data_IF_458464024206
#
_entry.id   IF_458464024206
#
_cell.length_a   1.000
_cell.length_b   1.000
_cell.length_c   1.000
_cell.angle_alpha   90.00
_cell.angle_beta   90.00
_cell.angle_gamma   90.00
#
_symmetry.space_group_name_H-M   'P 1'
#
loop_
_entity.id
_entity.type
_entity.pdbx_description
1 polymer ?
#
# COMPACT_ATOMS: atom_id res chain seq x y z
N UNK A 1 -11.50 -11.26 -18.24
CA UNK A 1 -11.41 -12.41 -17.42
C UNK A 1 -11.65 -12.90 -16.22
N UNK A 2 -12.08 -13.68 -15.72
CA UNK A 2 -12.47 -13.60 -14.29
C UNK A 2 -11.32 -14.48 -13.88
N UNK A 3 -10.19 -14.01 -13.21
CA UNK A 3 -9.32 -14.82 -12.58
C UNK A 3 -9.51 -16.24 -11.61
N UNK A 4 -8.94 -17.28 -11.68
CA UNK A 4 -9.35 -18.27 -11.05
C UNK A 4 -9.04 -17.73 -9.30
N UNK A 5 -8.16 -16.89 -9.05
CA UNK A 5 -7.98 -16.03 -7.52
C UNK A 5 -9.45 -15.52 -7.35
N UNK A 6 -9.78 -15.29 -8.09
CA UNK A 6 -11.19 -14.16 -7.53
C UNK A 6 -12.71 -15.01 -7.92
N UNK A 7 -12.51 -16.93 -7.69
CA UNK A 7 -13.65 -17.43 -7.15
C UNK A 7 -13.31 -18.37 -6.18
N UNK A 8 -14.48 -18.28 -4.98
CA UNK A 8 -13.95 -19.17 -4.03
C UNK A 8 -15.42 -20.02 -4.00
N UNK A 9 -15.08 -21.50 -4.13
CA UNK A 9 -15.91 -22.24 -4.50
C UNK A 9 -17.08 -22.25 -5.70
N UNK A 10 -18.02 -21.74 -5.18
CA UNK A 10 -19.70 -21.04 -6.21
C UNK A 10 -19.31 -19.61 -6.10
N UNK A 11 -18.87 -18.83 -5.36
CA UNK A 11 -18.78 -17.37 -5.79
C UNK A 11 -17.77 -16.59 -6.28
N UNK A 12 -18.56 -15.95 -6.77
CA UNK A 12 -17.28 -15.13 -7.88
C UNK A 12 -16.89 -13.59 -7.22
N UNK A 13 -16.02 -12.90 -7.10
CA UNK A 13 -16.45 -11.47 -6.60
C UNK A 13 -15.05 -10.53 -7.60
N UNK A 14 -15.48 -9.75 -7.48
CA UNK A 14 -14.67 -8.55 -7.87
C UNK A 14 -14.54 -7.36 -6.98
N UNK A 15 -13.55 -7.40 -6.03
CA UNK A 15 -13.15 -6.42 -5.09
C UNK A 15 -12.17 -5.80 -4.81
N UNK A 16 -11.87 -4.67 -5.57
CA UNK A 16 -10.63 -4.13 -5.66
C UNK A 16 -10.29 -2.78 -5.26
N UNK A 17 -9.35 -2.47 -4.56
CA UNK A 17 -8.94 -1.62 -3.92
C UNK A 17 -7.56 -0.48 -4.16
N UNK A 18 -7.92 0.96 -3.99
CA UNK A 18 -6.58 1.74 -4.29
C UNK A 18 -6.98 2.07 -2.58
N UNK A 19 -5.38 1.79 -2.34
CA UNK A 19 -5.11 1.98 -1.14
C UNK A 19 -3.47 2.54 -0.65
N UNK A 20 -3.95 3.83 0.18
CA UNK A 20 -2.45 4.13 0.00
C UNK A 20 -2.00 4.36 1.68
N UNK A 21 -0.92 4.29 2.31
CA UNK A 21 -0.79 4.34 3.69
C UNK A 21 1.46 4.41 3.40
N UNK A 22 1.22 5.53 4.69
CA UNK A 22 2.36 6.21 5.54
C UNK A 22 3.22 6.19 6.27
N UNK A 23 4.67 5.76 6.13
CA UNK A 23 5.34 5.86 6.90
C UNK A 23 5.12 6.86 8.17
N UNK A 24 5.55 6.08 9.67
CA UNK A 24 4.96 7.14 10.64
C UNK A 24 5.85 8.47 10.80
N UNK A 25 4.83 9.58 10.71
CA UNK A 25 5.42 10.99 10.79
C UNK A 25 6.06 11.27 9.06
N UNK A 26 5.62 10.53 8.28
CA UNK A 26 5.82 10.63 7.26
C UNK A 26 7.20 10.89 6.73
N UNK A 27 7.99 10.13 7.49
CA UNK A 27 9.02 10.22 7.35
C UNK A 27 9.59 9.44 5.58
N UNK A 28 10.77 10.04 5.05
CA UNK A 28 11.31 9.38 3.50
C UNK A 28 12.04 8.62 3.96
N UNK A 29 11.30 7.13 4.49
CA UNK A 29 12.56 5.59 4.84
C UNK A 29 12.59 4.69 3.47
N UNK A 30 11.52 5.01 2.35
CA UNK A 30 11.53 4.37 1.51
C UNK A 30 12.13 4.13 0.22
N UNK A 31 13.64 4.00 0.46
CA UNK A 31 14.52 4.31 -0.94
C UNK A 31 15.50 3.31 -0.77
N UNK A 32 15.99 3.07 -1.70
CA UNK A 32 17.38 2.33 -2.05
C UNK A 32 16.89 1.22 -1.99
N UNK A 33 17.49 0.44 -0.92
CA UNK A 33 17.64 -0.78 -0.24
C UNK A 33 16.40 -1.29 0.63
N UNK A 34 16.08 -0.52 1.20
CA UNK A 34 14.78 -0.18 1.91
C UNK A 34 13.54 -0.45 1.02
N UNK A 35 13.86 -0.04 -0.10
CA UNK A 35 12.61 0.33 -1.10
C UNK A 35 12.02 -1.07 -1.50
N UNK A 36 13.28 -2.25 -2.15
CA UNK A 36 13.53 -3.04 -2.29
C UNK A 36 12.86 -3.80 -1.46
N UNK A 37 13.22 -4.40 -0.29
CA UNK A 37 13.12 -4.54 0.82
C UNK A 37 11.58 -4.69 1.41
N UNK A 38 11.33 -3.66 1.34
CA UNK A 38 9.69 -3.09 2.06
C UNK A 38 8.69 -3.92 0.51
N UNK A 39 9.28 -3.63 -0.98
CA UNK A 39 8.22 -4.26 -1.79
C UNK A 39 8.10 -5.89 -1.84
N UNK A 40 9.14 -6.39 -1.11
CA UNK A 40 9.23 -7.55 -1.05
C UNK A 40 8.52 -8.25 0.23
N UNK A 41 8.73 -7.64 1.39
CA UNK A 41 7.76 -8.06 2.22
C UNK A 41 6.42 -7.62 2.23
N UNK A 42 5.63 -6.30 1.57
CA UNK A 42 4.32 -6.08 0.96
C UNK A 42 3.65 -7.62 -0.08
N UNK A 43 4.98 -8.15 -0.96
CA UNK A 43 4.11 -8.83 -1.59
C UNK A 43 4.09 -10.12 -1.30
N UNK A 44 4.97 -10.51 -0.75
CA UNK A 44 5.02 -11.92 0.90
C UNK A 44 3.47 -11.76 1.63
N UNK A 45 3.44 -10.97 2.09
CA UNK A 45 2.11 -10.96 3.01
C UNK A 45 1.21 -11.03 1.99
N UNK A 46 0.80 -9.97 0.87
CA UNK A 46 -0.03 -10.40 -0.06
C UNK A 46 -0.51 -11.37 -0.49
N UNK A 47 0.80 -12.70 -0.50
CA UNK A 47 0.66 -13.72 -1.24
C UNK A 47 0.26 -14.95 -0.40
N UNK A 48 0.19 -14.31 0.77
CA UNK A 48 0.11 -15.65 2.01
C UNK A 48 -1.44 -14.97 2.29
N UNK A 49 -2.18 -14.35 2.05
CA UNK A 49 -3.64 -14.45 2.36
C UNK A 49 -4.48 -13.82 0.72
N UNK A 50 -3.60 -14.50 -0.29
CA UNK A 50 -4.51 -14.87 -1.45
C UNK A 50 -4.76 -13.17 -2.12
N UNK A 51 -4.50 -12.48 -1.73
CA UNK A 51 -4.38 -10.84 -2.27
C UNK A 51 -3.73 -10.65 -3.26
N UNK A 52 -4.02 -10.34 -4.58
CA UNK A 52 -2.79 -9.84 -5.51
C UNK A 52 -2.83 -8.55 -5.61
N UNK A 53 -1.72 -8.29 -5.72
CA UNK A 53 -1.20 -6.64 -6.24
C UNK A 53 -1.46 -6.75 -7.81
N UNK A 54 -1.68 -5.88 -8.14
CA UNK A 54 -2.17 -5.65 -9.63
C UNK A 54 -1.15 -4.57 -9.63
N UNK A 55 -1.07 -3.12 -9.11
CA UNK A 55 -0.04 -2.35 -9.19
C UNK A 55 0.41 -2.16 -7.99
N UNK A 56 1.43 -1.17 -8.26
CA UNK A 56 2.04 -0.70 -6.78
C UNK A 56 3.31 0.31 -7.12
N UNK A 57 3.20 0.93 -6.12
CA UNK A 57 4.12 1.94 -6.62
C UNK A 57 4.92 2.38 -4.86
N UNK A 58 6.38 2.54 -4.52
CA UNK A 58 6.63 2.87 -3.29
C UNK A 58 6.98 3.97 -3.61
N UNK A 59 6.73 5.07 -2.84
CA UNK A 59 7.42 6.37 -3.27
C UNK A 59 8.04 6.54 -1.56
N UNK A 60 9.04 7.88 -1.03
CA UNK A 60 9.90 8.04 -0.16
C UNK A 60 9.06 7.82 0.88
N UNK A 61 7.57 8.67 1.03
CA UNK A 61 7.10 8.73 2.11
C UNK A 61 5.84 8.30 2.18
N UNK A 62 5.25 7.80 0.89
CA UNK A 62 4.39 6.38 1.23
C UNK A 62 3.98 5.67 -0.27
N UNK A 63 3.52 4.61 0.25
CA UNK A 63 2.69 3.61 -0.75
C UNK A 63 1.18 3.70 -1.35
N UNK A 64 1.40 3.63 -2.25
CA UNK A 64 0.37 3.53 -3.37
C UNK A 64 -0.22 1.33 -3.96
N UNK A 65 -1.44 1.49 -3.73
CA UNK A 65 -1.18 0.39 -3.62
C UNK A 65 -2.80 -0.28 -4.70
N UNK A 66 -3.03 -0.85 -5.56
CA UNK A 66 -4.02 -1.23 -6.33
C UNK A 66 -4.34 -2.69 -6.35
N UNK A 67 -4.94 -3.39 -5.37
CA UNK A 67 -5.40 -4.51 -5.04
C UNK A 67 -6.46 -5.42 -5.66
N UNK A 68 -6.36 -6.44 -5.00
CA UNK A 68 -8.06 -7.58 -5.14
C UNK A 68 -7.53 -8.08 -4.13
N UNK A 69 -8.70 -8.05 -3.56
CA UNK A 69 -8.59 -8.50 -1.68
C UNK A 69 -9.80 -9.44 -1.64
N UNK A 70 -9.81 -11.10 -1.72
CA UNK A 70 -10.80 -11.84 -0.82
C UNK A 70 -12.09 -11.67 0.02
N UNK A 71 -13.57 -11.44 -0.67
CA UNK A 71 -14.36 -10.91 -0.13
C UNK A 71 -14.49 -11.78 1.44
N UNK A 72 -13.77 -12.89 1.92
CA UNK A 72 -13.61 -13.50 3.35
C UNK A 72 -12.85 -12.15 4.33
N UNK A 73 -12.00 -11.21 3.82
CA UNK A 73 -11.43 -10.52 4.48
C UNK A 73 -12.07 -8.66 4.49
N UNK A 74 -12.15 -8.90 5.70
CA UNK A 74 -12.64 -7.11 5.85
C UNK A 74 -10.97 -6.45 5.48
N UNK A 75 -11.59 -4.96 4.99
CA UNK A 75 -9.97 -4.18 4.77
C UNK A 75 -9.39 -3.65 6.14
N UNK A 76 -10.52 -3.30 6.67
CA UNK A 76 -9.64 -3.46 8.26
C UNK A 76 -8.75 -4.71 8.63
N UNK A 77 -9.21 -5.32 8.53
CA UNK A 77 -8.35 -6.75 8.98
C UNK A 77 -6.98 -7.18 8.10
N UNK A 78 -7.01 -6.69 6.76
CA UNK A 78 -5.94 -6.63 5.80
C UNK A 78 -5.29 -5.68 6.17
N UNK A 79 -5.57 -4.38 6.66
CA UNK A 79 -5.00 -3.65 6.68
C UNK A 79 -3.93 -3.98 8.00
N UNK A 80 -4.73 -3.95 9.02
CA UNK A 80 -4.21 -4.21 10.13
C UNK A 80 -2.82 -5.51 10.43
N UNK A 81 -3.03 -6.49 9.54
CA UNK A 81 -2.14 -7.49 9.11
C UNK A 81 -1.12 -7.09 8.10
N UNK A 82 -1.41 -6.50 7.20
CA UNK A 82 -0.09 -6.12 6.80
C UNK A 82 0.37 -4.93 7.23
N UNK A 83 0.22 -4.02 7.80
CA UNK A 83 1.15 -3.12 8.60
C UNK A 83 1.54 -3.34 9.59
N UNK A 84 1.07 -4.34 10.54
CA UNK A 84 1.76 -4.81 11.56
C UNK A 84 2.82 -5.88 11.21
N UNK A 85 2.16 -6.75 10.54
CA UNK A 85 3.42 -7.95 9.82
C UNK A 85 4.39 -7.07 9.24
N UNK A 86 4.34 -6.16 8.19
CA UNK A 86 5.74 -5.33 7.46
C UNK A 86 6.16 -5.03 8.42
N UNK A 87 5.62 -4.03 9.52
CA UNK A 87 6.55 -3.10 10.81
C UNK A 87 6.97 -4.25 11.21
N UNK A 88 7.13 -5.45 11.76
CA UNK A 88 7.83 -6.34 12.18
C UNK A 88 9.21 -6.87 11.66
N UNK A 89 8.85 -7.43 10.50
CA UNK A 89 9.93 -7.71 9.62
C UNK A 89 11.04 -7.18 9.32
N UNK A 90 10.34 -5.49 9.02
CA UNK A 90 10.66 -4.29 7.99
C UNK A 90 12.12 -4.41 9.44
N UNK A 91 11.70 -3.89 10.48
CA UNK A 91 12.55 -3.81 11.67
C UNK A 91 13.36 -4.91 12.36
N UNK A 92 12.84 -5.93 11.75
CA UNK A 92 13.88 -7.33 11.97
C UNK A 92 14.80 -7.28 10.80
N UNK A 93 14.83 -6.99 9.63
CA UNK A 93 15.55 -6.93 8.69
C UNK A 93 16.44 -5.74 8.24
N UNK A 94 15.97 -4.37 9.48
CA UNK A 94 16.84 -3.14 9.14
C UNK A 94 16.43 -2.75 10.78
N UNK A 95 17.77 -3.37 11.66
CA UNK A 95 17.46 -2.41 13.02
C UNK A 95 17.87 -0.99 13.41
N UNK A 96 18.30 -0.53 11.68
CA UNK A 96 18.85 1.19 12.22
C UNK A 96 17.11 1.52 11.67
N UNK A 97 16.46 1.33 11.35
CA UNK A 97 14.88 2.06 11.10
C UNK A 97 14.11 1.76 12.40
N UNK A 98 14.60 0.62 13.47
CA UNK A 98 14.01 0.28 14.52
C UNK A 98 13.72 1.81 15.54
N UNK A 99 15.06 2.01 15.13
CA UNK A 99 15.83 2.97 16.19
C UNK A 99 14.60 4.42 16.05
N UNK A 100 14.94 4.75 15.20
CA UNK A 100 13.93 5.91 14.37
C UNK A 100 12.47 5.88 14.50
N UNK A 101 11.95 4.60 14.86
CA UNK A 101 10.45 4.82 14.41
C UNK A 101 10.05 4.46 16.05
N UNK A 102 11.31 4.15 17.00
CA UNK A 102 10.54 4.19 18.32
C UNK A 102 10.22 2.67 18.91
N UNK A 103 11.07 1.78 17.97
CA UNK A 103 10.81 0.13 18.30
C UNK A 103 9.70 -0.06 18.16
N UNK A 104 8.75 0.53 17.83
CA UNK A 104 6.89 0.14 17.64
C UNK A 104 6.18 -0.04 16.45
N UNK A 105 5.86 1.03 16.01
CA UNK A 105 5.52 0.59 14.44
C UNK A 105 6.36 1.63 13.07
N UNK A 106 6.18 1.06 11.68
CA UNK A 106 6.91 1.71 11.06
C UNK A 106 5.77 2.44 10.70
N UNK A 107 4.48 2.19 10.71
CA UNK A 107 3.34 2.77 9.45
C UNK A 107 2.58 3.77 10.46
N UNK A 108 2.34 4.98 9.71
CA UNK A 108 1.45 5.66 10.59
C UNK A 108 -0.02 5.29 10.48
N UNK A 109 -0.78 5.69 11.72
CA UNK A 109 -2.13 5.72 12.18
C UNK A 109 -2.86 5.30 10.77
N UNK A 110 -4.21 4.85 10.66
CA UNK A 110 -4.22 5.04 9.39
C UNK A 110 -4.39 4.87 8.01
N UNK A 111 -4.77 4.69 6.89
CA UNK A 111 -5.02 4.70 5.43
C UNK A 111 -6.11 5.24 4.62
N UNK A 112 -5.69 5.42 3.50
CA UNK A 112 -6.54 6.04 2.20
C UNK A 112 -7.40 4.23 1.71
N UNK A 113 -8.28 4.35 1.81
CA UNK A 113 -9.28 3.52 0.54
C UNK A 113 -10.09 3.36 -0.55
N UNK A 114 -10.08 3.20 -1.42
CA UNK A 114 -10.80 3.78 -2.29
C UNK A 114 -11.61 2.88 -3.10
N UNK A 115 -12.88 2.20 -3.26
CA UNK A 115 -12.64 0.95 -4.07
C UNK A 115 -12.85 1.20 -5.77
N UNK A 116 -12.11 0.23 -6.51
CA UNK A 116 -12.12 -0.14 -8.02
C UNK A 116 -12.83 -0.30 -8.80
N UNK A 117 -13.40 0.39 -9.76
CA UNK A 117 -14.59 0.11 -10.34
C UNK A 117 -13.92 -0.95 -11.60
N UNK A 118 -14.99 -1.22 -12.47
CA UNK A 118 -14.46 -2.08 -14.04
C UNK A 118 -13.35 -1.83 -14.71
N UNK A 119 -12.75 -0.57 -14.52
CA UNK A 119 -11.56 -0.04 -15.23
C UNK A 119 -10.39 0.27 -14.56
N UNK A 120 -10.22 -1.26 -14.31
CA UNK A 120 -8.99 -0.94 -13.75
C UNK A 120 -7.48 -0.67 -14.49
N UNK A 121 -7.75 -0.82 -15.81
CA UNK A 121 -6.83 0.05 -16.96
C UNK A 121 -6.30 1.32 -16.57
N UNK A 122 -7.72 2.44 -16.43
CA UNK A 122 -7.53 3.35 -15.79
C UNK A 122 -6.95 4.01 -14.45
N UNK A 123 -7.57 3.09 -13.59
CA UNK A 123 -6.90 3.21 -12.32
C UNK A 123 -5.17 3.22 -12.53
N UNK A 124 -4.98 1.66 -13.06
CA UNK A 124 -3.70 1.95 -12.77
C UNK A 124 -3.01 2.74 -13.83
N UNK A 125 -3.37 3.69 -14.64
CA UNK A 125 -2.98 4.61 -15.54
C UNK A 125 -2.51 5.80 -14.98
N UNK A 126 -3.96 6.01 -13.71
CA UNK A 126 -3.59 7.08 -13.38
C UNK A 126 -2.63 7.22 -11.72
N UNK A 127 -2.79 5.78 -10.88
CA UNK A 127 -1.19 5.11 -10.27
C UNK A 127 -0.35 5.93 -10.57
N UNK A 128 -0.21 5.28 -11.77
CA UNK A 128 1.12 6.15 -12.49
C UNK A 128 1.59 7.54 -13.28
N UNK A 129 0.51 7.61 -13.98
CA UNK A 129 0.88 9.01 -13.46
C UNK A 129 0.82 10.08 -12.63
N UNK A 130 0.22 9.28 -11.57
CA UNK A 130 0.32 10.80 -10.17
C UNK A 130 1.80 10.05 -9.48
N UNK A 131 2.40 9.30 -9.63
CA UNK A 131 3.82 9.11 -9.26
C UNK A 131 4.73 9.76 -9.61
N UNK A 132 4.44 9.95 -11.17
CA UNK A 132 5.27 11.09 -12.07
C UNK A 132 5.38 12.22 -11.37
N UNK A 133 3.84 12.54 -11.60
CA UNK A 133 3.49 14.36 -11.02
C UNK A 133 3.99 14.12 -9.59
N UNK A 134 3.87 13.36 -8.79
CA UNK A 134 4.28 13.49 -7.55
C UNK A 134 5.74 13.67 -7.31
N UNK A 135 6.78 13.07 -7.92
CA UNK A 135 7.84 13.35 -8.05
C UNK A 135 8.47 14.85 -8.38
N UNK A 136 7.71 14.96 -9.54
CA UNK A 136 7.57 16.60 -10.36
C UNK A 136 7.41 17.55 -9.18
N UNK A 137 6.25 17.15 -8.33
CA UNK A 137 5.71 18.65 -7.40
C UNK A 137 6.10 18.62 -5.98
N UNK A 138 6.84 17.04 -5.82
CA UNK A 138 7.89 17.27 -4.52
C UNK A 138 8.90 18.03 -4.41
N UNK A 139 8.86 19.10 -5.30
CA UNK A 139 10.16 19.96 -5.08
C UNK A 139 9.54 21.35 -5.37
N UNK A 140 8.10 21.57 -5.15
CA UNK A 140 7.20 22.57 -5.48
C UNK A 140 6.53 22.85 -4.73
N UNK A 141 5.29 21.58 -4.64
CA UNK A 141 4.65 22.19 -3.41
C UNK A 141 4.36 20.60 -2.08
N UNK A 142 3.93 20.38 -0.86
CA UNK A 142 3.80 19.42 -0.62
C UNK A 142 2.49 19.14 0.15
N UNK A 143 1.88 20.50 -0.29
CA UNK A 143 0.88 20.44 0.66
C UNK A 143 -0.28 19.51 0.05
N UNK A 144 -0.45 19.20 -1.19
CA UNK A 144 -1.41 18.58 -1.74
C UNK A 144 -1.19 17.05 -1.74
N UNK A 145 0.54 16.80 -1.36
CA UNK A 145 0.28 15.51 -1.19
C UNK A 145 0.50 14.83 0.89
N UNK A 146 0.79 16.35 1.24
CA UNK A 146 0.83 15.75 2.65
C UNK A 146 0.06 14.81 3.57
N UNK A 147 -1.47 14.41 2.46
CA UNK A 147 -2.14 14.00 3.48
C UNK A 147 -3.14 12.99 2.59
N UNK A 148 -2.39 12.10 2.15
CA UNK A 148 -3.65 11.30 1.04
C UNK A 148 -4.78 10.81 1.97
N UNK A 149 -4.89 11.05 3.31
CA UNK A 149 -6.09 11.43 3.59
C UNK A 149 -7.23 12.68 3.44
N UNK A 150 -6.93 13.46 3.21
CA UNK A 150 -7.29 15.07 2.92
C UNK A 150 -8.97 14.44 2.32
N UNK A 151 -8.84 13.77 1.34
CA UNK A 151 -9.96 13.22 0.75
C UNK A 151 -11.19 12.27 1.23
N UNK A 152 -11.24 12.05 2.12
CA UNK A 152 -11.55 10.63 2.80
C UNK A 152 -13.00 11.48 3.50
N UNK A 153 -13.42 12.53 3.34
CA UNK A 153 -14.96 13.08 3.74
C UNK A 153 -16.08 12.08 3.72
#
# INVERSE_FOLDING_TARGET
MANIRDSLSHTKWLCKYHIVFTPKYRRKAIFGQYKESIGKILRQLCNYKGVEIIEGHLMPDHVHMLVSIPPKYSISQFMGYLKGKSSLMIFDRHANLKYKFGNRHFWAEGYYVSTVGLNEATIKKYIQEQESHDIAMDKLTVKEFDDPFKGCK
#
